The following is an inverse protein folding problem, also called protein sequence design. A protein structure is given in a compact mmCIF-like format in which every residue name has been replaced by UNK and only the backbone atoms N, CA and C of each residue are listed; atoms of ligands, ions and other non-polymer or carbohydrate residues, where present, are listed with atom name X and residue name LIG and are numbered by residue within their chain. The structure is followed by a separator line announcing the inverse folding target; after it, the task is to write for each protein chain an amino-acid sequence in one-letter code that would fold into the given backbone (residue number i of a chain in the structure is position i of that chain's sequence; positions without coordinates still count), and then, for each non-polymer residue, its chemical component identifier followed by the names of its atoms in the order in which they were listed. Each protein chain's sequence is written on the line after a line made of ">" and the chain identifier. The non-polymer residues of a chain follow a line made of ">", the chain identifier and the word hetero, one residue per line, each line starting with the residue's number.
data_IF_714271385804
#
_entry.id   IF_714271385804
#
_cell.length_a   1.000
_cell.length_b   1.000
_cell.length_c   1.000
_cell.angle_alpha   90.00
_cell.angle_beta   90.00
_cell.angle_gamma   90.00
#
_symmetry.space_group_name_H-M   'P 1'
#
loop_
_entity.id
_entity.type
_entity.pdbx_description
1 polymer ?
#
# COMPACT_ATOMS: atom_id res chain seq x y z
N UNK A 1 2.80 -9.91 -26.20
CA UNK A 1 1.47 -9.13 -25.19
C UNK A 1 2.76 -9.35 -23.56
N UNK A 2 2.93 -8.26 -22.84
CA UNK A 2 3.37 -8.74 -21.75
C UNK A 2 2.02 -9.25 -20.78
N UNK A 3 2.79 -10.10 -20.02
CA UNK A 3 1.35 -11.22 -19.36
C UNK A 3 1.09 -10.10 -18.39
N UNK A 4 -0.31 -9.38 -17.55
CA UNK A 4 -0.62 -9.34 -16.37
C UNK A 4 0.20 -9.52 -15.03
N UNK A 5 0.78 -11.19 -15.50
CA UNK A 5 0.83 -11.33 -14.02
C UNK A 5 2.29 -11.92 -14.05
N UNK A 6 2.73 -10.61 -12.94
CA UNK A 6 4.01 -10.43 -12.69
C UNK A 6 4.27 -11.56 -11.92
N UNK A 7 5.72 -12.35 -12.08
CA UNK A 7 5.72 -13.41 -10.86
C UNK A 7 5.43 -12.70 -9.47
N UNK A 8 5.29 -14.06 -7.76
CA UNK A 8 5.12 -13.10 -7.12
C UNK A 8 5.77 -12.33 -6.46
N UNK A 9 7.02 -12.87 -6.37
CA UNK A 9 8.50 -12.06 -6.30
C UNK A 9 9.58 -10.84 -6.84
N UNK A 10 8.49 -10.68 -7.75
CA UNK A 10 8.81 -9.45 -8.50
C UNK A 10 9.80 -8.32 -8.20
N UNK A 11 9.08 -7.78 -6.97
CA UNK A 11 9.31 -6.51 -6.67
C UNK A 11 10.27 -6.73 -5.12
N UNK A 12 10.68 -7.77 -4.24
CA UNK A 12 11.16 -8.09 -3.84
C UNK A 12 12.11 -7.47 -3.23
N UNK A 13 13.45 -7.36 -4.36
CA UNK A 13 14.38 -6.45 -3.86
C UNK A 13 14.14 -5.33 -3.78
N UNK A 14 13.21 -4.51 -4.32
CA UNK A 14 12.78 -2.97 -3.51
C UNK A 14 12.04 -3.35 -2.56
N UNK A 15 11.43 -4.13 -2.06
CA UNK A 15 10.69 -4.17 -0.75
C UNK A 15 11.66 -4.08 0.74
N UNK A 16 12.74 -5.24 -0.07
CA UNK A 16 13.79 -5.27 1.07
C UNK A 16 14.89 -3.82 0.88
N UNK A 17 14.89 -2.81 -0.15
CA UNK A 17 15.51 -1.88 -0.12
C UNK A 17 15.28 -0.90 0.87
N UNK A 18 13.53 -0.53 0.74
CA UNK A 18 12.87 0.26 1.11
C UNK A 18 12.66 0.05 2.46
N UNK A 19 12.50 -1.43 2.88
CA UNK A 19 12.30 -2.16 4.11
C UNK A 19 13.64 -1.70 5.17
N UNK A 20 14.90 -1.65 4.34
CA UNK A 20 16.24 -1.48 5.18
C UNK A 20 16.44 0.14 5.42
N UNK A 21 15.96 0.97 4.42
CA UNK A 21 16.25 2.73 4.52
C UNK A 21 15.16 2.75 5.60
N UNK A 22 13.73 2.58 5.88
CA UNK A 22 13.05 3.40 6.47
C UNK A 22 13.01 2.61 7.86
N UNK A 23 13.64 1.12 7.77
CA UNK A 23 13.10 0.11 9.21
C UNK A 23 12.14 -0.20 9.49
N UNK A 24 11.55 -0.29 8.49
CA UNK A 24 10.03 -1.44 8.01
C UNK A 24 10.34 -2.83 7.60
N UNK A 25 9.62 -3.61 8.32
CA UNK A 25 10.03 -5.04 7.62
C UNK A 25 9.43 -4.90 6.25
N UNK A 26 10.44 -5.89 5.45
CA UNK A 26 9.94 -5.46 3.98
C UNK A 26 8.50 -6.22 3.63
N UNK A 27 8.62 -7.46 4.21
CA UNK A 27 7.00 -8.38 4.44
C UNK A 27 5.72 -7.26 4.14
N UNK A 28 6.04 -6.24 5.24
CA UNK A 28 4.85 -5.23 5.65
C UNK A 28 4.43 -4.65 4.50
N UNK A 29 5.43 -3.87 3.74
CA UNK A 29 5.55 -3.45 2.91
C UNK A 29 4.71 -4.38 1.56
N UNK A 30 5.65 -5.57 1.52
CA UNK A 30 4.87 -6.37 0.35
C UNK A 30 3.47 -6.77 0.94
N UNK A 31 2.91 -6.87 1.64
CA UNK A 31 1.41 -7.49 2.60
C UNK A 31 0.64 -6.17 2.27
N UNK A 32 1.16 -4.54 2.30
CA UNK A 32 0.45 -3.37 1.81
C UNK A 32 0.56 -2.90 0.70
N UNK A 33 1.76 -3.68 -0.39
CA UNK A 33 0.96 -3.62 -1.73
C UNK A 33 -0.04 -4.15 -2.06
N UNK A 34 -0.05 -5.80 -1.61
CA UNK A 34 -0.92 -6.29 -2.06
C UNK A 34 -2.30 -6.19 -1.67
N UNK A 35 -2.51 -5.70 -0.41
CA UNK A 35 -4.30 -4.98 0.13
C UNK A 35 -4.27 -4.03 -1.57
N UNK A 36 -3.45 -3.21 -1.32
CA UNK A 36 -3.71 -1.62 -1.95
C UNK A 36 -4.10 -1.92 -3.78
N UNK A 37 -3.38 -2.78 -4.10
CA UNK A 37 -2.78 -3.10 -5.54
C UNK A 37 -3.05 -4.49 -6.79
N UNK A 38 -3.01 -5.10 -5.07
CA UNK A 38 -2.90 -6.46 -5.71
C UNK A 38 -1.50 -6.47 -6.32
N UNK A 39 -0.41 -6.15 -5.54
CA UNK A 39 0.98 -6.24 -6.29
C UNK A 39 0.78 -6.13 -8.01
N UNK A 40 0.10 -4.60 -8.97
CA UNK A 40 -0.39 -4.73 -9.91
C UNK A 40 0.52 -3.03 -10.14
N UNK A 41 1.73 -2.37 -10.51
CA UNK A 41 2.15 -1.21 -10.45
C UNK A 41 0.93 -0.18 -11.12
N UNK A 42 0.63 -0.41 -11.99
CA UNK A 42 -0.28 0.09 -13.23
C UNK A 42 -1.82 0.54 -12.26
N UNK A 43 -2.07 0.01 -11.37
CA UNK A 43 -3.38 0.37 -10.91
C UNK A 43 -3.91 1.79 -10.33
N UNK A 44 -5.03 2.65 -10.65
CA UNK A 44 -4.89 3.38 -10.35
C UNK A 44 -6.66 3.39 -9.65
N UNK A 45 -7.15 4.59 -8.56
CA UNK A 45 -8.46 4.56 -7.85
C UNK A 45 -8.62 5.73 -7.93
N UNK A 46 -9.67 6.30 -7.81
CA UNK A 46 -10.05 7.26 -7.80
C UNK A 46 -10.97 7.51 -6.74
N UNK A 47 -10.71 8.59 -5.71
CA UNK A 47 -11.65 8.57 -4.05
C UNK A 47 -12.78 9.70 -5.20
N UNK A 48 -14.06 9.57 -4.57
CA UNK A 48 -15.01 10.25 -5.11
C UNK A 48 -15.58 11.49 -3.53
N UNK A 49 -16.57 12.07 -3.60
CA UNK A 49 -17.00 12.53 -2.60
C UNK A 49 -18.45 11.89 -2.60
N UNK A 50 -19.28 12.34 -1.47
CA UNK A 50 -20.56 11.85 -1.51
C UNK A 50 -21.35 12.41 -2.87
N UNK A 51 -21.14 13.15 -3.28
CA UNK A 51 -21.73 13.51 -4.55
C UNK A 51 -21.50 13.07 -6.09
N UNK A 52 -19.80 12.30 -6.17
CA UNK A 52 -19.92 11.19 -6.94
C UNK A 52 -18.45 12.06 -8.07
N UNK A 53 -18.42 13.17 -6.90
CA UNK A 53 -17.44 14.17 -8.16
C UNK A 53 -15.62 13.55 -7.40
N UNK A 54 -15.06 13.40 -8.51
CA UNK A 54 -13.33 13.30 -7.84
C UNK A 54 -13.08 14.30 -6.84
N UNK A 55 -11.91 13.50 -5.91
CA UNK A 55 -11.29 14.35 -5.02
C UNK A 55 -9.41 14.18 -5.45
N UNK A 56 -9.61 13.02 -5.67
CA UNK A 56 -8.32 12.39 -5.63
C UNK A 56 -7.85 11.27 -6.13
N UNK A 57 -6.85 10.90 -6.54
CA UNK A 57 -6.50 9.84 -6.70
C UNK A 57 -5.62 9.14 -6.50
N UNK A 58 -4.92 7.69 -6.05
CA UNK A 58 -4.34 6.62 -5.90
C UNK A 58 -3.26 6.04 -7.18
N UNK A 59 -1.95 6.19 -6.58
CA UNK A 59 -1.36 5.32 -7.83
C UNK A 59 -0.58 4.28 -7.38
N UNK A 60 -0.37 2.92 -8.49
CA UNK A 60 0.26 2.31 -8.29
C UNK A 60 0.32 0.95 -6.88
N UNK A 61 1.68 0.34 -7.08
CA UNK A 61 1.61 -0.06 -5.91
C UNK A 61 1.21 -0.25 -4.22
N UNK A 62 1.68 1.27 -4.07
CA UNK A 62 1.60 1.32 -2.82
C UNK A 62 0.30 2.53 -2.46
N UNK A 63 -0.48 2.99 -3.87
CA UNK A 63 -1.51 3.68 -3.89
C UNK A 63 -1.32 5.20 -3.31
N UNK A 64 -0.56 5.61 -3.80
CA UNK A 64 0.15 7.14 -3.21
C UNK A 64 -0.92 7.94 -3.71
N UNK A 65 -1.13 8.64 -2.82
CA UNK A 65 -2.06 9.89 -3.42
C UNK A 65 -2.01 10.95 -3.81
N UNK A 66 -2.25 11.40 -4.76
CA UNK A 66 -2.32 12.31 -5.76
C UNK A 66 -1.92 14.06 -4.74
N UNK A 67 -2.70 13.78 -3.96
CA UNK A 67 -2.15 15.19 -2.58
C UNK A 67 -0.38 15.25 -2.31
N UNK A 68 -0.34 13.89 -2.52
CA UNK A 68 1.46 14.59 -2.30
C UNK A 68 2.92 14.44 -3.44
N UNK A 69 1.55 14.75 -4.55
CA UNK A 69 2.23 14.59 -5.83
C UNK A 69 2.93 16.39 -6.19
N UNK A 70 2.40 17.41 -5.83
CA UNK A 70 3.00 18.63 -6.07
C UNK A 70 4.35 18.85 -5.13
N UNK A 71 4.33 18.34 -3.95
CA UNK A 71 5.49 17.99 -2.55
C UNK A 71 6.11 17.31 -3.31
N UNK A 72 6.27 16.11 -4.07
CA UNK A 72 7.30 14.97 -4.62
C UNK A 72 7.67 15.84 -5.88
N UNK A 73 7.13 16.66 -6.69
CA UNK A 73 7.59 16.97 -7.77
C UNK A 73 8.75 18.18 -7.10
N UNK A 74 8.38 18.96 -6.61
CA UNK A 74 9.08 19.91 -5.47
C UNK A 74 10.56 19.70 -5.06
N UNK A 75 10.27 18.55 -4.70
CA UNK A 75 11.41 17.59 -4.18
C UNK A 75 12.56 17.06 -5.43
N UNK A 76 12.12 17.29 -6.20
CA UNK A 76 12.79 16.46 -7.48
C UNK A 76 12.66 15.04 -7.55
N UNK A 77 12.03 14.48 -6.69
CA UNK A 77 11.41 12.77 -6.46
C UNK A 77 10.88 12.37 -7.96
N UNK A 78 9.90 13.03 -8.26
CA UNK A 78 9.21 12.72 -9.86
C UNK A 78 9.03 14.09 -10.60
N UNK A 79 8.36 13.63 -11.86
CA UNK A 79 8.68 14.48 -12.83
C UNK A 79 6.96 15.34 -12.42
N UNK A 80 6.19 13.59 -12.86
CA UNK A 80 4.74 13.93 -12.79
C UNK A 80 3.86 12.54 -12.33
N UNK A 81 3.28 12.58 -11.54
CA UNK A 81 1.88 11.29 -11.47
C UNK A 81 2.40 9.95 -12.14
N UNK A 82 2.80 10.38 -13.25
CA UNK A 82 2.59 9.11 -13.77
C UNK A 82 3.88 8.14 -13.66
N UNK A 83 4.79 9.04 -13.37
CA UNK A 83 6.40 8.30 -12.73
C UNK A 83 5.83 7.06 -11.58
N UNK A 84 4.74 7.78 -10.90
CA UNK A 84 4.19 6.58 -10.00
C UNK A 84 3.94 5.51 -10.32
N UNK A 85 3.34 5.53 -11.30
CA UNK A 85 3.09 3.93 -12.29
C UNK A 85 4.05 3.35 -13.06
N UNK A 86 5.14 3.92 -13.46
CA UNK A 86 6.03 3.88 -14.24
C UNK A 86 7.17 3.22 -13.62
N UNK A 87 7.50 3.69 -12.87
CA UNK A 87 8.63 3.67 -11.28
C UNK A 87 7.80 2.93 -10.71
N UNK A 88 7.97 1.14 -10.24
CA UNK A 88 7.26 0.63 -8.75
C UNK A 88 8.26 0.54 -8.02
N UNK A 89 9.48 0.39 -7.93
CA UNK A 89 10.89 0.86 -7.04
C UNK A 89 10.74 2.07 -6.40
N UNK A 90 10.23 3.18 -6.99
CA UNK A 90 10.55 4.34 -6.39
C UNK A 90 8.75 4.56 -5.82
N UNK A 91 7.70 3.96 -5.81
CA UNK A 91 6.26 3.88 -5.77
C UNK A 91 6.54 3.25 -4.16
N UNK A 92 7.17 1.79 -4.56
CA UNK A 92 7.35 1.64 -3.08
C UNK A 92 8.14 2.85 -1.92
N UNK A 93 9.17 2.69 -2.09
CA UNK A 93 10.08 3.97 -1.64
C UNK A 93 9.49 4.75 -1.07
N UNK A 94 8.44 5.61 -1.50
CA UNK A 94 7.78 6.58 -1.68
C UNK A 94 6.47 6.25 -0.13
N UNK A 95 5.97 4.93 -0.49
CA UNK A 95 5.01 4.39 0.11
C UNK A 95 5.44 3.93 1.71
N UNK A 96 6.75 3.31 1.39
CA UNK A 96 7.47 3.55 3.06
C UNK A 96 7.86 4.27 3.64
N UNK A 97 8.32 5.52 2.81
CA UNK A 97 8.74 7.20 3.51
C UNK A 97 7.18 7.69 4.13
N UNK A 98 6.55 7.64 3.27
CA UNK A 98 4.97 7.92 4.14
C UNK A 98 4.57 7.17 5.38
N UNK A 99 5.06 5.89 5.37
CA UNK A 99 4.36 4.92 6.49
C UNK A 99 5.22 5.19 7.82
N UNK A 100 6.69 5.70 7.41
CA UNK A 100 7.54 5.93 8.44
C UNK A 100 7.31 7.33 9.42
N UNK A 101 6.85 8.00 8.43
CA UNK A 101 6.54 9.70 9.08
C UNK A 101 4.93 9.29 9.55
N UNK A 102 3.86 8.59 9.04
CA UNK A 102 2.92 8.23 9.77
C UNK A 102 3.39 7.81 11.55
N UNK A 103 3.96 6.49 11.21
CA UNK A 103 4.63 5.50 12.78
C UNK A 103 5.58 6.77 13.70
N UNK A 104 6.01 7.94 12.85
CA UNK A 104 6.70 9.03 13.90
C UNK A 104 5.15 10.44 14.80
N UNK A 105 4.69 10.34 14.03
CA UNK A 105 2.84 10.68 14.27
C UNK A 105 2.12 9.90 15.49
N UNK A 106 2.10 8.66 15.26
CA UNK A 106 1.23 7.86 15.90
C UNK A 106 1.52 6.70 16.55
N UNK A 107 3.18 6.28 16.53
CA UNK A 107 3.39 5.28 17.11
C UNK A 107 3.79 4.03 16.34
N UNK A 108 4.79 2.85 16.34
CA UNK A 108 4.62 1.82 15.19
C UNK A 108 3.84 0.79 16.10
N UNK A 109 2.53 1.26 15.93
CA UNK A 109 2.09 0.17 16.02
C UNK A 109 0.53 -0.13 15.02
N UNK A 110 -0.04 -1.56 15.24
CA UNK A 110 -1.06 -1.81 14.26
C UNK A 110 -1.89 -0.87 13.73
N UNK A 111 -2.80 0.13 14.79
CA UNK A 111 -3.70 1.13 14.60
C UNK A 111 -3.22 2.34 13.73
N UNK A 112 -2.00 2.55 14.29
CA UNK A 112 -0.97 3.37 13.12
C UNK A 112 -0.99 3.29 11.96
N UNK A 113 -0.54 2.04 11.88
CA UNK A 113 -0.78 1.11 10.22
C UNK A 113 -1.55 1.77 9.10
N UNK A 114 -2.93 1.68 9.76
CA UNK A 114 -4.44 1.99 9.36
C UNK A 114 -4.68 3.47 9.35
N UNK A 115 -3.46 4.39 9.85
CA UNK A 115 -3.51 5.86 9.67
C UNK A 115 -2.98 5.94 7.95
N UNK A 116 -2.33 5.03 7.33
CA UNK A 116 -2.12 5.41 6.08
C UNK A 116 -3.09 5.23 5.48
N UNK A 117 -4.50 4.61 5.20
CA UNK A 117 -5.45 4.65 4.70
C UNK A 117 -6.09 5.45 5.26
N UNK A 118 -6.79 5.81 6.71
CA UNK A 118 -7.99 6.27 7.17
C UNK A 118 -7.23 7.53 7.96
N UNK A 119 -6.16 8.02 7.84
CA UNK A 119 -5.82 9.23 8.38
C UNK A 119 -5.50 9.46 10.35
N UNK A 120 -5.98 10.59 10.61
CA UNK A 120 -5.62 10.79 12.00
C UNK A 120 -6.75 10.84 13.08
N UNK A 121 -7.50 11.13 12.39
CA UNK A 121 -8.74 11.64 13.05
C UNK A 121 -9.44 10.48 13.97
N UNK A 122 -9.51 11.09 15.34
CA UNK A 122 -10.57 10.36 16.23
C UNK A 122 -11.45 8.92 15.67
N UNK A 123 -12.22 10.16 15.43
CA UNK A 123 -13.60 9.32 14.51
C UNK A 123 -13.16 8.13 13.26
N UNK A 124 -12.05 8.14 12.92
CA UNK A 124 -11.71 7.18 12.04
C UNK A 124 -11.21 5.81 12.51
N UNK A 125 -10.95 5.49 14.39
CA UNK A 125 -9.78 4.41 14.95
C UNK A 125 -10.51 3.27 14.03
N UNK A 126 -11.98 3.24 14.05
CA UNK A 126 -12.80 1.37 13.67
C UNK A 126 -11.84 1.20 11.82
N UNK A 127 -12.01 2.70 11.54
CA UNK A 127 -11.40 2.49 9.66
C UNK A 127 -10.00 1.72 9.83
N UNK A 128 -9.06 1.95 10.86
CA UNK A 128 -7.92 2.34 10.89
C UNK A 128 -8.11 0.60 11.35
N UNK A 129 -8.69 -0.37 12.00
CA UNK A 129 -8.26 -1.26 12.67
C UNK A 129 -8.54 -2.07 11.75
N UNK A 130 -9.79 -1.92 10.74
CA UNK A 130 -10.32 -2.83 9.63
C UNK A 130 -9.30 -2.55 8.62
N UNK A 131 -8.57 -1.86 8.61
CA UNK A 131 -7.27 -1.39 7.44
C UNK A 131 -6.24 -2.45 7.82
N UNK A 132 -5.51 -2.08 9.17
CA UNK A 132 -4.66 -3.28 9.64
C UNK A 132 -4.85 -4.56 9.63
N UNK A 133 -6.25 -5.33 10.12
CA UNK A 133 -6.39 -6.39 10.04
C UNK A 133 -6.62 -7.07 8.89
N UNK A 134 -6.92 -6.72 8.05
CA UNK A 134 -7.24 -6.68 6.37
C UNK A 134 -5.45 -6.57 6.08
N UNK A 135 -4.80 -5.80 6.48
CA UNK A 135 -2.98 -6.13 5.67
C UNK A 135 -2.33 -6.94 6.61
N UNK A 136 -2.74 -7.49 7.88
CA UNK A 136 -2.56 -8.53 8.96
C UNK A 136 -2.58 -10.14 8.32
N UNK A 137 -3.82 -9.96 7.66
CA UNK A 137 -4.46 -11.32 6.72
C UNK A 137 -3.04 -11.25 5.57
N UNK A 138 -2.86 -10.77 4.72
CA UNK A 138 -2.04 -10.73 3.64
C UNK A 138 -0.52 -11.13 4.40
N UNK A 139 -0.22 -10.39 5.39
CA UNK A 139 1.03 -10.54 6.11
C UNK A 139 1.28 -12.33 6.52
N UNK A 140 -0.38 -12.43 7.17
CA UNK A 140 -0.03 -14.13 7.26
C UNK A 140 0.24 -14.70 5.67
N UNK A 141 -0.48 -14.48 4.66
CA UNK A 141 -0.34 -15.64 3.63
C UNK A 141 1.02 -15.13 3.24
N UNK A 142 1.90 -14.20 3.49
CA UNK A 142 3.25 -14.55 3.08
C UNK A 142 3.90 -14.54 3.40
N UNK A 143 3.69 -14.92 4.85
CA UNK A 143 4.44 -15.82 5.83
C UNK A 143 4.44 -17.40 5.74
N UNK A 144 3.24 -17.79 4.96
CA UNK A 144 2.80 -19.35 4.91
C UNK A 144 2.05 -19.93 6.01
N UNK A 145 1.69 -18.85 6.76
CA UNK A 145 1.06 -19.20 7.69
C UNK A 145 -0.74 -19.03 8.09
N UNK A 146 -1.22 -18.94 7.02
CA UNK A 146 -2.58 -18.71 6.49
C UNK A 146 -2.66 -18.91 4.47
N UNK A 147 -3.44 -19.63 4.57
CA UNK A 147 -3.58 -20.54 2.97
C UNK A 147 -4.97 -19.53 2.63
N UNK A 148 -5.36 -18.50 1.86
CA UNK A 148 -6.52 -18.34 0.76
C UNK A 148 -6.82 -18.70 -0.40
N UNK A 149 -8.19 -19.45 -0.80
CA UNK A 149 -8.67 -18.78 -1.77
C UNK A 149 -9.90 -18.49 -2.24
N UNK A 150 -9.97 -18.68 -3.66
CA UNK A 150 -11.64 -17.92 -3.62
C UNK A 150 -12.74 -18.97 -4.03
N UNK A 151 -13.88 -19.24 -3.25
CA UNK A 151 -14.96 -20.04 -3.45
C UNK A 151 -16.13 -19.71 -3.43
N UNK A 152 -16.86 -19.61 -4.50
CA UNK A 152 -18.13 -19.18 -4.98
C UNK A 152 -18.41 -17.49 -4.55
N UNK A 153 -16.94 -16.73 -5.45
CA UNK A 153 -17.14 -15.59 -4.90
C UNK A 153 -16.48 -14.84 -3.80
N UNK A 154 -16.29 -15.56 -2.73
CA UNK A 154 -15.61 -15.31 -1.52
C UNK A 154 -13.94 -15.87 -1.37
N UNK A 155 -13.36 -14.97 -0.57
CA UNK A 155 -12.20 -15.13 -0.26
C UNK A 155 -12.28 -15.93 1.28
N UNK A 156 -11.82 -17.05 1.29
CA UNK A 156 -11.63 -18.44 2.34
C UNK A 156 -10.60 -18.19 2.75
N UNK A 157 -9.98 -18.21 4.06
CA UNK A 157 -8.84 -18.47 4.61
C UNK A 157 -8.59 -19.74 5.91
N UNK A 158 -7.72 -20.14 5.66
CA UNK A 158 -7.60 -21.48 6.62
C UNK A 158 -6.23 -21.07 7.19
N UNK A 159 -5.64 -21.28 8.25
CA UNK A 159 -4.26 -21.43 8.81
C UNK A 159 -3.46 -22.61 8.26
N UNK A 160 -2.46 -22.25 7.63
CA UNK A 160 -1.63 -23.58 6.69
C UNK A 160 -1.10 -24.52 7.53
#
# INVERSE_FOLDING_TARGET
>A
MASSNSPPDTFDACFNSAGARYQIEPLLLKAMAKGESRLRPWVTNTNRDKKGNPVSTDYGLMQINSTHVPKLIRMGIIQSAEDLLKRPCLNIQIGAWILARHFQVCGVTWNCLGSYNAGFRKDRHETREQYANRIWGFYLELKGLRVCRQEKGKRICEPS
#
